data_IF_793538662581
#
_entry.id   IF_793538662581
#
_cell.length_a   1.000
_cell.length_b   1.000
_cell.length_c   1.000
_cell.angle_alpha   90.00
_cell.angle_beta   90.00
_cell.angle_gamma   90.00
#
_symmetry.space_group_name_H-M   'P 1'
#
loop_
_entity.id
_entity.type
_entity.pdbx_description
1 polymer ?
#
# COMPACT_ATOMS: atom_id res chain seq x y z
N UNK A 1 8.86 -32.71 1.38
CA UNK A 1 7.97 -31.92 1.00
C UNK A 1 8.44 -29.71 1.54
N UNK A 2 9.08 -29.21 0.77
CA UNK A 2 9.88 -27.85 1.22
C UNK A 2 8.48 -26.95 1.62
N UNK A 3 8.94 -26.35 2.67
CA UNK A 3 9.00 -24.84 3.06
C UNK A 3 9.97 -23.90 3.03
N UNK A 4 9.47 -23.07 1.82
CA UNK A 4 10.15 -21.95 1.80
C UNK A 4 9.90 -20.79 2.79
N UNK A 5 10.95 -20.61 3.80
CA UNK A 5 10.90 -19.72 4.69
C UNK A 5 10.56 -20.55 6.05
N UNK A 6 10.92 -22.07 6.33
CA UNK A 6 11.11 -22.22 7.10
C UNK A 6 12.27 -23.42 8.05
N UNK A 7 12.40 -23.26 8.85
CA UNK A 7 13.75 -24.39 9.74
C UNK A 7 13.15 -25.85 9.93
N UNK A 8 14.22 -26.69 9.37
CA UNK A 8 14.03 -28.14 9.51
C UNK A 8 13.10 -28.53 10.24
N UNK A 9 13.14 -27.81 11.99
CA UNK A 9 12.51 -28.53 13.22
C UNK A 9 11.52 -27.37 13.28
N UNK A 10 10.78 -26.49 12.86
CA UNK A 10 9.94 -25.57 12.88
C UNK A 10 8.18 -26.43 12.49
N UNK A 11 7.56 -25.88 12.97
CA UNK A 11 6.19 -26.13 12.95
C UNK A 11 5.23 -24.99 12.81
N UNK A 12 4.32 -24.80 11.55
CA UNK A 12 3.13 -23.89 12.04
C UNK A 12 2.23 -24.11 10.70
N UNK A 13 1.67 -23.12 10.37
CA UNK A 13 0.40 -23.11 9.24
C UNK A 13 1.28 -22.38 7.83
N UNK A 14 0.77 -23.31 6.77
CA UNK A 14 1.67 -23.34 5.36
C UNK A 14 0.96 -23.17 4.58
N UNK A 15 1.17 -22.47 3.40
CA UNK A 15 0.23 -22.37 2.05
C UNK A 15 1.13 -23.16 0.75
N UNK A 16 0.17 -23.96 0.24
CA UNK A 16 0.64 -24.39 -1.03
C UNK A 16 1.11 -23.44 -2.56
N UNK A 17 2.35 -23.77 -2.16
CA UNK A 17 3.04 -22.92 -3.31
C UNK A 17 3.13 -23.56 -5.16
N UNK A 18 3.27 -24.61 -4.82
CA UNK A 18 3.48 -25.18 -6.89
C UNK A 18 4.14 -26.49 -6.15
N UNK A 19 5.21 -26.99 -7.24
CA UNK A 19 5.65 -28.10 -7.44
C UNK A 19 7.07 -27.81 -7.68
N UNK A 20 8.21 -28.60 -7.30
CA UNK A 20 9.27 -28.28 -8.14
C UNK A 20 9.24 -29.24 -9.37
N UNK A 21 9.84 -28.81 -10.73
CA UNK A 21 10.11 -29.04 -11.90
C UNK A 21 11.28 -29.93 -12.21
N UNK A 22 10.70 -31.21 -12.43
CA UNK A 22 12.69 -32.13 -12.45
C UNK A 22 12.99 -31.56 -13.93
N UNK A 23 14.11 -32.19 -14.52
CA UNK A 23 15.31 -31.67 -15.78
C UNK A 23 14.57 -32.24 -16.89
N UNK A 24 13.47 -33.16 -16.75
CA UNK A 24 12.36 -33.57 -17.54
C UNK A 24 11.24 -33.17 -18.12
N UNK A 25 10.90 -32.19 -16.95
CA UNK A 25 9.53 -31.17 -16.87
C UNK A 25 8.54 -32.35 -16.45
N UNK A 26 8.74 -33.31 -15.65
CA UNK A 26 7.69 -34.04 -15.13
C UNK A 26 7.88 -32.96 -13.26
N UNK A 27 6.40 -33.46 -12.87
CA UNK A 27 6.06 -32.91 -11.51
C UNK A 27 6.88 -33.23 -10.47
N UNK A 28 7.32 -32.90 -9.16
CA UNK A 28 8.36 -33.32 -8.41
C UNK A 28 7.65 -33.27 -7.17
N UNK A 29 8.88 -33.10 -6.09
CA UNK A 29 8.03 -32.85 -4.48
C UNK A 29 6.74 -31.01 -4.52
N UNK A 30 5.88 -31.41 -4.10
CA UNK A 30 5.18 -29.97 -3.21
C UNK A 30 6.15 -29.27 -3.03
N UNK A 31 5.73 -27.90 -2.97
CA UNK A 31 6.74 -26.81 -2.14
C UNK A 31 5.28 -26.11 -1.54
N UNK A 32 5.41 -25.37 -0.35
CA UNK A 32 4.78 -24.61 0.35
C UNK A 32 5.40 -23.29 0.70
N UNK A 33 4.64 -22.54 1.22
CA UNK A 33 5.63 -21.04 1.89
C UNK A 33 4.77 -21.03 3.48
N UNK A 34 5.88 -20.34 4.40
CA UNK A 34 5.75 -20.57 5.51
C UNK A 34 4.93 -19.54 6.09
N UNK A 35 3.74 -19.64 6.85
CA UNK A 35 2.54 -18.35 7.02
C UNK A 35 2.98 -18.00 8.70
N UNK A 36 3.55 -18.77 9.23
CA UNK A 36 4.10 -19.23 10.84
C UNK A 36 4.54 -17.64 11.29
N UNK A 37 5.13 -16.88 10.69
CA UNK A 37 5.92 -15.85 11.00
C UNK A 37 6.23 -14.57 9.90
N UNK A 38 6.60 -13.68 9.89
CA UNK A 38 6.69 -12.51 8.80
C UNK A 38 7.50 -12.96 7.94
N UNK A 39 7.48 -12.26 6.72
CA UNK A 39 8.27 -12.61 5.50
C UNK A 39 8.50 -11.03 4.92
N UNK A 40 9.48 -10.88 4.37
CA UNK A 40 9.50 -9.99 3.19
C UNK A 40 9.74 -10.63 1.58
N UNK A 41 8.90 -10.34 0.66
CA UNK A 41 9.64 -11.85 -0.23
C UNK A 41 8.68 -10.22 -1.45
N UNK A 42 10.03 -10.44 -2.62
CA UNK A 42 9.62 -10.16 -3.92
C UNK A 42 9.54 -10.85 -4.84
N UNK A 43 8.40 -10.64 -5.28
CA UNK A 43 8.10 -11.82 -6.70
C UNK A 43 8.67 -10.93 -8.00
N UNK A 44 9.64 -11.05 -8.86
CA UNK A 44 10.42 -10.83 -10.62
C UNK A 44 9.99 -10.90 -11.82
N UNK A 45 9.82 -11.06 -12.56
CA UNK A 45 9.87 -11.68 -13.61
C UNK A 45 9.30 -10.72 -15.07
N UNK A 46 9.27 -11.42 -16.00
CA UNK A 46 9.21 -10.72 -17.49
C UNK A 46 7.64 -10.31 -17.71
N UNK A 47 7.11 -9.06 -18.58
CA UNK A 47 5.82 -9.09 -18.70
C UNK A 47 5.15 -10.82 -19.16
N UNK A 48 4.21 -10.74 -18.73
CA UNK A 48 3.57 -11.86 -19.28
C UNK A 48 3.88 -13.51 -18.20
N UNK A 49 4.71 -13.15 -17.01
CA UNK A 49 5.40 -14.35 -16.57
C UNK A 49 4.67 -14.72 -15.44
N UNK A 50 3.40 -14.17 -15.05
CA UNK A 50 2.67 -14.65 -13.72
C UNK A 50 2.62 -13.82 -12.18
N UNK A 51 3.55 -12.86 -12.33
CA UNK A 51 3.63 -11.83 -11.24
C UNK A 51 2.03 -11.74 -10.43
N UNK A 52 1.42 -11.44 -10.90
CA UNK A 52 0.25 -10.53 -10.15
C UNK A 52 -0.50 -12.04 -10.15
N UNK A 53 -0.75 -13.21 -10.78
CA UNK A 53 -0.91 -14.52 -10.83
C UNK A 53 -0.37 -15.50 -9.31
N UNK A 54 1.09 -14.99 -9.08
CA UNK A 54 1.78 -15.67 -8.02
C UNK A 54 1.19 -15.13 -6.86
N UNK A 55 1.00 -13.44 -6.78
CA UNK A 55 0.54 -13.02 -5.88
C UNK A 55 -1.06 -13.23 -5.39
N UNK A 56 -2.09 -13.09 -5.99
CA UNK A 56 -3.47 -13.37 -6.36
C UNK A 56 -3.32 -14.89 -5.23
N UNK A 57 -2.42 -15.88 -6.08
CA UNK A 57 -2.61 -17.25 -4.96
C UNK A 57 -2.49 -16.87 -3.21
N UNK A 58 -1.42 -16.12 -3.14
CA UNK A 58 -0.69 -16.27 -2.33
C UNK A 58 -1.67 -15.09 -1.77
N UNK A 59 -2.69 -14.33 -2.13
CA UNK A 59 -3.60 -13.24 -1.01
C UNK A 59 -5.00 -14.26 -0.96
N UNK A 60 -5.27 -15.46 -1.43
CA UNK A 60 -6.21 -15.77 -1.90
C UNK A 60 -5.88 -17.03 -0.45
N UNK A 61 -4.54 -17.95 -0.61
CA UNK A 61 -4.59 -18.77 0.29
C UNK A 61 -4.02 -19.02 1.90
N UNK A 62 -3.56 -17.11 1.75
CA UNK A 62 -3.50 -16.26 3.47
C UNK A 62 -5.02 -16.33 4.13
N UNK A 63 -5.79 -16.19 3.12
CA UNK A 63 -7.35 -16.27 3.94
C UNK A 63 -7.70 -17.39 4.58
N UNK A 64 -7.05 -18.24 4.17
CA UNK A 64 -7.21 -19.83 4.82
C UNK A 64 -6.16 -19.83 6.05
N UNK A 65 -5.64 -18.90 6.72
CA UNK A 65 -4.82 -18.71 7.61
C UNK A 65 -4.95 -18.34 8.74
N UNK A 66 -5.50 -18.44 9.55
CA UNK A 66 -6.07 -18.13 11.27
C UNK A 66 -4.73 -16.88 11.49
N UNK A 67 -5.24 -15.80 11.81
CA UNK A 67 -4.63 -14.77 12.47
C UNK A 67 -3.51 -14.32 11.04
N UNK A 68 -4.23 -14.55 9.87
CA UNK A 68 -3.39 -13.46 8.81
C UNK A 68 -5.02 -12.73 8.24
N UNK A 69 -4.73 -11.03 8.29
CA UNK A 69 -5.86 -11.00 7.16
C UNK A 69 -4.90 -10.06 5.93
N UNK A 70 -5.09 -10.67 4.61
CA UNK A 70 -4.41 -10.24 4.03
C UNK A 70 -4.84 -9.01 3.01
N UNK A 71 -4.00 -8.10 3.10
CA UNK A 71 -4.13 -6.35 2.25
C UNK A 71 -3.56 -6.40 0.98
N UNK A 72 -4.49 -5.89 -0.10
CA UNK A 72 -3.47 -6.31 -1.58
C UNK A 72 -4.29 -4.54 -1.84
N UNK A 73 -2.98 -4.10 -2.39
CA UNK A 73 -2.95 -2.67 -2.66
C UNK A 73 -2.71 -2.81 -4.76
N UNK A 74 -3.59 -2.57 -5.23
CA UNK A 74 -3.94 -3.17 -6.46
C UNK A 74 -4.47 -1.71 -7.34
N UNK A 75 -2.74 -1.17 -7.86
CA UNK A 75 -2.83 0.24 -8.64
C UNK A 75 -3.13 -0.19 -10.12
N UNK A 76 -3.52 -1.21 -10.36
CA UNK A 76 -3.82 -1.51 -12.03
C UNK A 76 -5.28 -2.18 -11.93
N UNK A 77 -6.17 -2.67 -11.07
CA UNK A 77 -7.02 -3.32 -10.93
C UNK A 77 -6.98 -5.32 -11.61
N UNK A 78 -5.73 -5.49 -11.77
CA UNK A 78 -5.55 -6.50 -11.44
C UNK A 78 -6.38 -7.94 -10.62
N UNK A 79 -6.55 -7.75 -9.62
CA UNK A 79 -6.82 -8.55 -8.31
C UNK A 79 -8.43 -8.43 -8.01
N UNK A 80 -9.47 -8.47 -8.77
CA UNK A 80 -10.83 -8.36 -8.90
C UNK A 80 -11.86 -9.87 -8.78
N UNK A 81 -10.56 -10.72 -9.10
CA UNK A 81 -10.57 -11.95 -8.87
C UNK A 81 -11.06 -12.43 -7.83
N UNK A 82 -10.16 -12.19 -6.54
CA UNK A 82 -10.50 -12.17 -5.08
C UNK A 82 -11.46 -12.11 -4.68
N UNK A 83 -12.59 -11.26 -5.10
CA UNK A 83 -13.94 -10.97 -4.31
C UNK A 83 -14.22 -12.52 -3.78
N UNK A 84 -14.02 -13.31 -5.46
CA UNK A 84 -14.61 -14.74 -5.26
C UNK A 84 -14.30 -15.80 -4.12
N UNK A 85 -12.92 -14.98 -3.14
CA UNK A 85 -12.51 -15.76 -1.90
C UNK A 85 -12.88 -14.78 -1.12
N UNK A 86 -13.80 -13.56 -0.94
CA UNK A 86 -14.43 -12.87 0.01
C UNK A 86 -13.39 -11.45 0.68
N UNK A 87 -12.52 -11.23 -0.61
CA UNK A 87 -12.17 -9.87 -0.52
C UNK A 87 -13.19 -8.70 -0.63
N UNK A 88 -12.92 -7.81 0.27
CA UNK A 88 -14.12 -6.21 0.32
C UNK A 88 -12.88 -5.12 -0.29
N UNK A 89 -13.03 -5.29 -1.47
CA UNK A 89 -13.17 -3.73 -2.24
C UNK A 89 -13.09 -2.63 -1.52
N UNK A 90 -12.11 -1.61 -1.03
CA UNK A 90 -12.18 -0.74 -0.39
C UNK A 90 -11.80 0.22 -1.15
N UNK A 91 -12.57 1.07 -0.92
CA UNK A 91 -11.86 2.54 -1.76
C UNK A 91 -10.84 3.22 -0.73
N UNK A 92 -9.66 3.26 -1.07
CA UNK A 92 -8.07 4.03 -0.12
C UNK A 92 -8.59 5.40 -0.45
N UNK A 93 -8.71 5.82 1.45
CA UNK A 93 -9.18 6.98 1.72
C UNK A 93 -8.32 7.56 2.89
N UNK A 94 -7.52 8.60 2.41
CA UNK A 94 -6.85 8.86 3.98
C UNK A 94 -6.82 9.91 4.34
N UNK A 95 -7.27 10.34 6.03
CA UNK A 95 -7.47 10.96 7.01
C UNK A 95 -6.43 12.02 6.46
N UNK A 96 -7.07 13.43 6.51
CA UNK A 96 -6.14 14.52 7.01
C UNK A 96 -5.45 14.65 7.56
N UNK A 97 -5.77 14.05 9.17
CA UNK A 97 -5.14 14.20 10.31
C UNK A 97 -3.89 12.98 10.44
N UNK A 98 -4.36 12.16 9.42
CA UNK A 98 -3.28 10.80 9.18
C UNK A 98 -2.03 11.40 9.32
N UNK A 99 -1.84 12.43 8.86
CA UNK A 99 -0.66 13.14 8.42
C UNK A 99 -0.05 14.12 9.58
N UNK A 100 1.30 13.89 9.99
CA UNK A 100 1.05 15.02 10.96
C UNK A 100 1.27 16.61 10.62
N UNK A 101 0.85 17.28 10.65
CA UNK A 101 1.01 18.93 10.55
C UNK A 101 2.20 19.41 9.83
N UNK A 102 3.34 18.82 10.85
CA UNK A 102 4.44 19.70 9.93
C UNK A 102 5.08 18.54 8.70
N UNK A 103 4.56 17.45 8.13
CA UNK A 103 4.75 16.41 6.88
C UNK A 103 4.10 17.11 6.02
N UNK A 104 2.94 18.08 5.73
CA UNK A 104 2.23 18.53 4.78
C UNK A 104 3.20 19.47 3.83
N UNK A 105 3.68 19.65 4.05
CA UNK A 105 4.58 20.89 2.91
C UNK A 105 5.14 19.71 2.43
N UNK A 106 5.77 18.93 3.11
CA UNK A 106 7.08 18.15 2.46
C UNK A 106 5.91 17.22 1.44
N UNK A 107 4.83 16.77 2.14
CA UNK A 107 3.88 15.41 0.76
C UNK A 107 3.10 16.45 0.27
N UNK A 108 3.05 17.88 -0.08
CA UNK A 108 2.81 18.50 -1.04
C UNK A 108 3.77 18.94 -2.37
N UNK A 109 4.86 18.29 -2.08
CA UNK A 109 6.14 18.94 -2.64
C UNK A 109 6.69 20.77 -2.49
N UNK A 110 6.45 21.02 -0.97
CA UNK A 110 6.66 22.46 -0.38
C UNK A 110 7.93 22.04 0.36
N UNK A 111 9.21 23.36 1.03
CA UNK A 111 9.75 23.47 1.96
C UNK A 111 8.57 23.79 2.12
N UNK A 112 8.80 23.17 3.97
CA UNK A 112 8.68 23.85 5.68
C UNK A 112 8.73 24.99 5.63
N UNK A 113 9.75 25.47 5.27
CA UNK A 113 10.81 26.71 5.95
C UNK A 113 10.10 27.66 5.01
N UNK A 114 10.01 27.56 3.31
CA UNK A 114 9.45 28.26 2.46
C UNK A 114 7.91 29.02 2.85
N UNK A 115 7.47 30.21 2.42
CA UNK A 115 6.14 30.40 2.96
C UNK A 115 5.47 30.18 2.39
N UNK A 116 5.28 29.66 1.54
CA UNK A 116 3.87 28.70 0.60
C UNK A 116 3.75 27.18 1.95
N UNK A 117 4.70 26.29 2.14
CA UNK A 117 4.95 25.53 2.73
C UNK A 117 4.85 25.67 4.31
N UNK A 118 4.74 26.82 4.99
CA UNK A 118 4.79 27.36 6.57
C UNK A 118 3.34 27.99 6.26
N UNK A 119 2.72 28.01 5.24
CA UNK A 119 1.29 28.50 5.31
C UNK A 119 0.54 27.03 5.50
N UNK A 120 0.92 25.83 4.49
CA UNK A 120 0.47 25.06 4.67
C UNK A 120 0.02 24.22 5.89
N UNK A 121 1.60 24.26 6.52
CA UNK A 121 1.70 23.49 7.71
C UNK A 121 0.57 24.00 8.97
N UNK A 122 0.70 25.34 8.98
CA UNK A 122 -0.60 25.91 9.63
C UNK A 122 -1.79 25.81 9.39
N UNK A 123 -2.14 25.84 7.90
CA UNK A 123 -3.64 25.32 7.05
C UNK A 123 -3.75 23.59 8.18
N UNK A 124 -2.66 22.71 7.75
CA UNK A 124 -2.76 21.55 8.11
C UNK A 124 -3.76 21.10 10.00
N UNK A 125 -2.73 22.47 11.00
CA UNK A 125 -2.46 22.18 11.76
C UNK A 125 -4.08 22.63 12.87
N UNK A 126 -4.54 23.24 11.75
CA UNK A 126 -6.06 24.04 12.01
C UNK A 126 -7.26 23.48 11.98
N UNK A 127 -7.10 22.34 10.76
CA UNK A 127 -8.05 21.91 10.18
C UNK A 127 -7.96 20.43 10.01
N UNK A 128 -8.73 19.81 10.26
CA UNK A 128 -8.98 17.89 9.92
C UNK A 128 -9.45 17.50 9.12
N UNK A 129 -9.56 18.39 7.86
CA UNK A 129 -9.77 17.78 6.46
C UNK A 129 -9.01 18.72 5.34
N UNK A 130 -8.89 18.13 4.11
CA UNK A 130 -8.29 18.95 2.79
C UNK A 130 -9.20 20.25 2.61
N UNK A 131 -10.55 19.81 2.83
CA UNK A 131 -11.30 21.49 2.43
C UNK A 131 -11.06 22.39 3.68
N UNK A 132 -11.25 21.95 4.66
CA UNK A 132 -10.70 22.84 5.83
C UNK A 132 -9.83 23.34 5.61
N UNK A 133 -8.43 22.95 5.14
CA UNK A 133 -7.03 23.35 4.88
C UNK A 133 -7.47 24.68 3.75
N UNK A 134 -7.87 24.35 2.94
CA UNK A 134 -7.70 24.81 1.87
C UNK A 134 -8.81 26.32 1.77
N UNK A 135 -9.87 26.32 3.00
CA UNK A 135 -10.60 27.33 3.48
C UNK A 135 -9.76 28.27 4.33
N UNK A 136 -9.01 27.53 5.43
CA UNK A 136 -7.70 28.26 5.86
C UNK A 136 -6.89 29.32 5.19
N UNK A 137 -6.29 28.66 4.05
CA UNK A 137 -5.43 29.54 3.03
C UNK A 137 -5.82 30.43 2.34
N UNK A 138 -7.35 30.23 2.12
CA UNK A 138 -8.24 31.54 1.43
C UNK A 138 -8.58 32.77 2.64
N UNK A 139 -8.76 32.30 3.77
CA UNK A 139 -8.86 33.16 4.80
C UNK A 139 -7.52 34.47 5.38
N UNK A 140 -6.53 33.20 5.21
CA UNK A 140 -5.19 33.77 5.71
C UNK A 140 -4.54 35.28 4.91
N UNK A 141 -4.68 36.01 5.76
CA UNK A 141 -3.60 37.27 5.51
C UNK A 141 -2.36 37.01 4.81
N UNK A 142 -2.25 36.12 4.44
CA UNK A 142 -0.23 36.42 3.47
C UNK A 142 -0.80 36.45 2.22
N UNK A 143 -0.02 37.12 1.78
CA UNK A 143 0.39 37.35 0.09
C UNK A 143 -0.15 36.93 -0.65
N UNK A 144 -1.12 37.18 -1.98
CA UNK A 144 -1.72 36.85 -2.80
C UNK A 144 -0.91 35.44 -3.68
N UNK A 145 0.37 35.93 -3.97
CA UNK A 145 1.05 34.67 -4.55
C UNK A 145 1.34 33.74 -3.74
N UNK A 146 1.96 33.75 -2.29
CA UNK A 146 1.89 32.62 -1.20
C UNK A 146 0.32 31.35 -1.42
N UNK A 147 -0.81 32.34 -1.17
CA UNK A 147 -1.94 31.79 -1.08
C UNK A 147 -2.13 30.99 -2.20
N UNK A 148 -1.61 31.43 -3.50
CA UNK A 148 -2.15 30.71 -4.46
C UNK A 148 -1.20 29.78 -4.90
N UNK A 149 0.11 29.55 -4.98
CA UNK A 149 1.11 28.66 -4.34
C UNK A 149 1.05 27.83 -3.73
N UNK A 150 0.31 27.86 -2.23
CA UNK A 150 0.27 26.79 -1.58
C UNK A 150 -1.21 26.02 -1.97
N UNK A 151 -2.11 26.69 -2.03
CA UNK A 151 -3.54 26.52 -2.60
C UNK A 151 -3.17 25.13 -3.96
N UNK A 152 -2.13 25.79 -5.05
CA UNK A 152 -1.94 25.11 -6.11
C UNK A 152 -1.10 23.97 -5.78
N UNK A 153 -0.28 23.69 -4.52
CA UNK A 153 -0.13 22.29 -4.01
C UNK A 153 -0.63 21.45 -4.00
N UNK A 154 -1.66 21.82 -2.70
CA UNK A 154 -2.97 21.56 -1.74
C UNK A 154 -3.74 21.05 -2.53
N UNK A 155 -4.25 21.39 -3.81
CA UNK A 155 -5.28 20.78 -5.04
C UNK A 155 -4.23 19.69 -5.37
N UNK A 156 -2.94 19.19 -5.57
CA UNK A 156 -2.88 18.27 -6.13
C UNK A 156 -2.91 17.00 -4.76
N UNK A 157 -3.42 17.36 -3.73
CA UNK A 157 -3.67 16.32 -2.66
C UNK A 157 -4.76 15.78 -3.01
N UNK A 158 -6.03 16.65 -3.75
CA UNK A 158 -7.26 16.18 -3.78
C UNK A 158 -7.62 15.58 -4.79
N UNK A 159 -6.60 15.43 -5.99
CA UNK A 159 -6.56 14.60 -7.46
C UNK A 159 -6.16 13.37 -7.64
#
# INVERSE_FOLDING_TARGET
MAVIGRGADESGPTLPFGHYRARDGSVSAPVKVDCARPHAACVVGKRGSGKSNTLALLAEGLCEVDGAVPVVVDPMGAFSGLEAAGAMVCEPRVQATAVPPAEWPALVGLDPADSAGSLVWQAADAADTLAGMREALAESDATPDVVRTAGNHLARAAS
#
